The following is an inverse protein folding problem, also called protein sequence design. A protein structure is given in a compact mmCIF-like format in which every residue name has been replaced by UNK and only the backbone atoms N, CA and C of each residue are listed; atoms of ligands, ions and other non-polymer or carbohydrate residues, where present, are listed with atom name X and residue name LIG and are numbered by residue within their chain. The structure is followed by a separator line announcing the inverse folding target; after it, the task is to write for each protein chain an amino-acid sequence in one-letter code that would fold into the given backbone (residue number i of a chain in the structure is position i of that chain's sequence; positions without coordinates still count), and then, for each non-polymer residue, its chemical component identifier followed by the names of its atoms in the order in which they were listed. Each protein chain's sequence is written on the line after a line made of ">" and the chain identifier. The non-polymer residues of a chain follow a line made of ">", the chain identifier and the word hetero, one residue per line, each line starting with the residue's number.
data_IF_996303739494
#
_entry.id   IF_996303739494
#
_cell.length_a   1.000
_cell.length_b   1.000
_cell.length_c   1.000
_cell.angle_alpha   90.00
_cell.angle_beta   90.00
_cell.angle_gamma   90.00
#
_symmetry.space_group_name_H-M   'P 1'
#
loop_
_entity.id
_entity.type
_entity.pdbx_description
1 polymer ?
#
# COMPACT_ATOMS: atom_id res chain seq x y z
N UNK A 1 -14.44 2.22 -8.84
CA UNK A 1 -13.27 2.75 -8.33
C UNK A 1 -13.02 4.31 -9.08
N UNK A 2 -12.48 5.10 -8.20
CA UNK A 2 -12.33 6.31 -8.31
C UNK A 2 -10.54 6.48 -9.25
N UNK A 3 -10.60 6.77 -10.23
CA UNK A 3 -9.22 7.01 -11.10
C UNK A 3 -8.21 7.12 -10.01
N UNK A 4 -7.92 8.06 -8.81
CA UNK A 4 -7.30 7.95 -7.42
C UNK A 4 -7.30 6.55 -7.49
N UNK A 5 -8.27 5.62 -6.72
CA UNK A 5 -7.92 4.30 -6.07
C UNK A 5 -7.30 3.49 -6.86
N UNK A 6 -7.68 3.42 -8.40
CA UNK A 6 -6.96 3.09 -9.52
C UNK A 6 -5.56 3.02 -10.00
N UNK A 7 -5.03 4.53 -9.49
CA UNK A 7 -2.87 5.05 -9.05
C UNK A 7 -2.15 4.02 -8.09
N UNK A 8 -3.16 3.94 -7.07
CA UNK A 8 -2.84 3.44 -5.81
C UNK A 8 -2.67 2.30 -5.81
N UNK A 9 -3.38 1.59 -6.61
CA UNK A 9 -3.71 -0.08 -6.64
C UNK A 9 -2.31 -0.35 -7.73
N UNK A 10 -2.54 0.36 -8.74
CA UNK A 10 -0.93 0.20 -9.66
C UNK A 10 0.51 0.42 -8.86
N UNK A 11 0.55 1.44 -8.34
CA UNK A 11 1.75 1.04 -7.18
C UNK A 11 2.12 0.16 -6.54
N UNK A 12 0.97 -0.42 -5.92
CA UNK A 12 0.52 -1.34 -4.82
C UNK A 12 1.37 -2.50 -5.78
N UNK A 13 0.81 -2.93 -6.65
CA UNK A 13 0.93 -3.63 -7.94
C UNK A 13 2.60 -3.85 -7.80
N UNK A 14 3.01 -2.71 -8.29
CA UNK A 14 4.46 -2.49 -8.64
C UNK A 14 5.42 -3.04 -7.72
N UNK A 15 5.03 -2.26 -6.36
CA UNK A 15 5.56 -2.82 -5.34
C UNK A 15 5.88 -4.86 -4.98
N UNK A 16 4.56 -5.06 -5.16
CA UNK A 16 4.45 -6.51 -5.31
C UNK A 16 5.20 -6.95 -6.21
N UNK A 17 5.41 -6.98 -7.71
CA UNK A 17 6.59 -7.13 -8.72
C UNK A 17 7.78 -6.77 -8.85
N UNK A 18 7.90 -5.85 -7.50
CA UNK A 18 9.42 -5.63 -7.46
C UNK A 18 9.54 -6.59 -6.25
N UNK A 19 9.02 -6.64 -5.35
CA UNK A 19 9.20 -7.64 -3.78
C UNK A 19 9.64 -9.27 -4.40
N UNK A 20 8.90 -9.53 -5.37
CA UNK A 20 9.24 -10.54 -5.99
C UNK A 20 10.45 -10.80 -6.80
N UNK A 21 11.02 -10.39 -7.40
CA UNK A 21 12.39 -9.85 -7.74
C UNK A 21 13.60 -10.05 -7.21
N UNK A 22 12.92 -9.02 -5.78
CA UNK A 22 14.06 -9.03 -4.80
C UNK A 22 13.76 -10.42 -4.04
N UNK A 23 13.09 -11.07 -3.72
CA UNK A 23 12.84 -12.60 -3.16
C UNK A 23 13.76 -13.51 -3.66
N UNK A 24 13.40 -13.35 -5.42
CA UNK A 24 14.18 -14.15 -5.97
C UNK A 24 15.37 -14.58 -5.90
N UNK A 25 16.00 -13.03 -5.60
CA UNK A 25 17.51 -12.67 -5.86
C UNK A 25 18.31 -12.63 -4.38
N UNK A 26 17.39 -12.89 -3.40
CA UNK A 26 17.95 -13.04 -2.29
C UNK A 26 18.21 -11.71 -1.50
N UNK A 27 17.47 -10.82 -1.95
CA UNK A 27 17.80 -9.18 -1.47
C UNK A 27 16.46 -8.91 -0.25
N UNK A 28 16.23 -9.56 0.72
CA UNK A 28 15.48 -9.77 1.88
C UNK A 28 14.93 -8.13 2.14
N UNK A 29 16.22 -7.70 2.44
CA UNK A 29 15.45 -6.43 3.34
C UNK A 29 14.93 -5.20 2.50
N UNK A 30 14.87 -4.53 1.20
CA UNK A 30 14.49 -4.56 0.01
C UNK A 30 13.15 -4.99 -0.44
N UNK A 31 13.04 -6.38 -0.34
CA UNK A 31 12.07 -6.97 -0.29
C UNK A 31 10.69 -7.13 0.71
N UNK A 32 11.38 -6.96 2.12
CA UNK A 32 10.28 -6.54 2.77
C UNK A 32 9.56 -4.84 3.04
N UNK A 33 10.80 -4.10 2.44
CA UNK A 33 10.10 -2.30 2.42
C UNK A 33 9.33 -2.50 1.27
N UNK A 34 9.52 -3.33 0.26
CA UNK A 34 8.65 -2.93 -1.01
C UNK A 34 7.22 -4.10 -0.65
N UNK A 35 7.04 -5.53 0.29
CA UNK A 35 5.81 -5.70 0.65
C UNK A 35 5.06 -5.03 1.86
N UNK A 36 5.98 -4.02 2.73
CA UNK A 36 5.25 -2.94 3.20
C UNK A 36 4.77 -2.22 2.59
N UNK A 37 5.21 -1.58 1.53
CA UNK A 37 4.95 -0.27 0.83
C UNK A 37 3.63 -1.13 -0.20
N UNK A 38 3.88 -2.09 -0.43
CA UNK A 38 2.00 -2.75 -1.08
C UNK A 38 0.97 -2.76 0.00
N UNK A 39 1.03 -3.19 1.12
CA UNK A 39 -0.08 -2.82 2.13
C UNK A 39 -0.23 -1.58 2.38
N UNK A 40 0.75 -0.52 2.39
CA UNK A 40 0.52 0.73 2.56
C UNK A 40 -0.29 1.83 1.76
N UNK A 41 -0.25 1.07 0.38
CA UNK A 41 -0.75 1.66 -0.77
C UNK A 41 -2.00 1.12 -1.44
N UNK A 42 -2.22 0.08 -0.84
CA UNK A 42 -3.50 -1.04 -1.12
C UNK A 42 -4.30 -0.34 0.43
N UNK A 43 -3.76 -0.05 1.43
CA UNK A 43 -4.98 0.73 2.36
C UNK A 43 -5.06 2.12 2.14
N UNK A 44 -4.37 2.49 1.55
CA UNK A 44 -4.81 4.21 1.03
C UNK A 44 -5.95 4.33 -0.43
N UNK A 45 -5.55 3.00 -1.10
CA UNK A 45 -6.49 3.27 -1.90
C UNK A 45 -7.88 2.40 -1.49
N UNK A 46 -8.02 1.90 -0.30
CA UNK A 46 -9.44 1.31 0.12
C UNK A 46 -9.99 2.83 0.86
N UNK A 47 -8.98 3.36 1.43
CA UNK A 47 -9.30 5.13 2.42
C UNK A 47 -10.23 5.95 1.16
N UNK A 48 -9.38 5.67 0.20
CA UNK A 48 -9.74 7.27 -1.37
C UNK A 48 -10.78 6.48 -1.59
N UNK A 49 -11.49 5.51 -1.72
CA UNK A 49 -12.82 3.95 -2.55
C UNK A 49 -13.95 4.89 -1.48
N UNK A 50 -13.25 4.61 -0.23
CA UNK A 50 -14.74 4.89 0.86
C UNK A 50 -14.65 6.52 0.89
N UNK A 51 -14.17 7.43 0.53
CA UNK A 51 -14.05 8.85 0.32
C UNK A 51 -13.94 8.88 1.97
N UNK A 52 -12.89 8.46 2.28
CA UNK A 52 -12.58 8.58 4.25
C UNK A 52 -11.37 9.74 4.05
N UNK A 53 -11.15 10.78 5.27
CA UNK A 53 -10.20 11.17 5.52
C UNK A 53 -8.54 10.74 4.48
N UNK A 54 -8.00 10.87 3.56
CA UNK A 54 -6.76 10.83 3.61
C UNK A 54 -5.88 11.27 4.53
N UNK A 55 -5.34 10.87 5.60
CA UNK A 55 -3.94 11.12 6.09
C UNK A 55 -2.54 11.02 5.60
N UNK A 56 -1.77 12.09 5.26
CA UNK A 56 -0.35 11.51 4.61
C UNK A 56 0.19 10.99 5.93
N UNK A 57 0.44 9.45 5.57
CA UNK A 57 1.22 8.76 7.10
C UNK A 57 1.74 7.63 6.20
N UNK A 58 2.87 7.21 6.91
CA UNK A 58 3.45 5.75 6.21
C UNK A 58 3.40 4.78 7.14
N UNK A 59 2.29 5.16 7.96
CA UNK A 59 1.93 3.93 9.10
C UNK A 59 1.11 3.22 8.90
N UNK A 60 0.88 2.00 8.62
CA UNK A 60 0.34 0.91 7.82
C UNK A 60 -1.08 0.91 9.32
N UNK A 61 -0.58 1.15 10.86
CA UNK A 61 -1.44 0.91 12.15
C UNK A 61 -2.47 2.08 12.08
N UNK A 62 -1.75 3.10 11.15
CA UNK A 62 -2.77 4.20 11.68
C UNK A 62 -3.52 4.42 9.90
N UNK A 63 -3.58 3.67 8.96
CA UNK A 63 -4.34 3.33 8.46
C UNK A 63 -5.40 2.77 8.19
N UNK A 64 -4.49 1.42 9.50
CA UNK A 64 -5.97 0.42 9.65
C UNK A 64 -6.79 1.09 11.05
N UNK A 65 -6.34 2.10 11.80
CA UNK A 65 -7.06 2.80 12.52
C UNK A 65 -8.41 3.47 11.78
N UNK A 66 -7.88 4.01 10.69
CA UNK A 66 -8.45 4.88 10.12
C UNK A 66 -10.12 3.83 9.28
N UNK A 67 -9.37 3.05 8.77
CA UNK A 67 -10.69 1.80 8.09
C UNK A 67 -11.56 1.22 9.55
N UNK A 68 -11.07 0.95 10.85
CA UNK A 68 -11.68 0.46 11.74
C UNK A 68 -13.34 1.69 12.35
N UNK A 69 -12.07 2.52 12.63
CA UNK A 69 -13.05 3.41 13.05
C UNK A 69 -13.91 4.04 12.24
N UNK A 70 -14.03 4.13 10.84
CA UNK A 70 -15.14 4.63 9.98
C UNK A 70 -16.05 3.61 9.93
#
# INVERSE_FOLDING_TARGET
>A
MKDETQIWLKYSDENIQSASILLENNLFNPCLQNIQQAVEKSLKAVIIELSLEFRRTHSIRELRKILMES
#
